data_IF_483109863239
#
_entry.id   IF_483109863239
#
_cell.length_a   1.000
_cell.length_b   1.000
_cell.length_c   1.000
_cell.angle_alpha   90.00
_cell.angle_beta   90.00
_cell.angle_gamma   90.00
#
_symmetry.space_group_name_H-M   'P 1'
#
loop_
_entity.id
_entity.type
_entity.pdbx_description
1 polymer ?
#
# COMPACT_ATOMS: atom_id res chain seq x y z
N UNK A 1 47.24 -5.46 11.85
CA UNK A 1 46.19 -4.74 11.14
C UNK A 1 46.06 -5.23 9.58
N UNK A 2 45.66 -5.85 9.08
CA UNK A 2 45.52 -6.70 7.96
C UNK A 2 44.31 -5.43 7.24
N UNK A 3 45.05 -4.91 6.15
CA UNK A 3 44.23 -4.13 4.85
C UNK A 3 43.57 -4.86 4.06
N UNK A 4 41.85 -4.95 4.39
CA UNK A 4 41.45 -6.04 3.11
C UNK A 4 41.42 -5.12 1.88
N UNK A 5 42.32 -4.84 0.88
CA UNK A 5 42.16 -4.77 -0.26
C UNK A 5 41.02 -5.29 -1.17
N UNK A 6 40.33 -5.02 -1.15
CA UNK A 6 38.73 -5.72 -2.49
C UNK A 6 39.88 -5.00 -3.94
N UNK A 7 39.48 -6.39 -4.62
CA UNK A 7 39.91 -6.07 -5.58
C UNK A 7 39.16 -5.36 -6.81
N UNK A 8 39.55 -4.60 -7.42
CA UNK A 8 38.50 -3.60 -8.16
C UNK A 8 37.70 -4.47 -9.75
N UNK A 9 38.60 -5.33 -10.06
CA UNK A 9 37.94 -6.22 -11.35
C UNK A 9 37.09 -7.00 -10.88
N UNK A 10 37.29 -7.33 -9.51
CA UNK A 10 36.22 -8.35 -8.48
C UNK A 10 34.49 -7.86 -8.86
N UNK A 11 34.93 -6.69 -7.79
CA UNK A 11 33.91 -6.08 -8.00
C UNK A 11 33.51 -5.49 -8.76
N UNK A 12 33.70 -5.02 -10.04
CA UNK A 12 32.84 -4.42 -11.74
C UNK A 12 31.75 -5.51 -11.75
N UNK A 13 32.67 -7.03 -12.04
CA UNK A 13 32.28 -8.35 -12.61
C UNK A 13 31.10 -8.81 -11.45
N UNK A 14 30.88 -8.40 -10.42
CA UNK A 14 29.78 -8.40 -9.18
C UNK A 14 28.66 -7.57 -9.23
N UNK A 15 29.04 -6.23 -9.56
CA UNK A 15 28.08 -5.14 -9.67
C UNK A 15 27.19 -5.20 -11.43
N UNK A 16 28.10 -5.98 -12.42
CA UNK A 16 27.73 -5.98 -13.19
C UNK A 16 26.52 -7.37 -13.47
N UNK A 17 26.70 -8.36 -12.68
CA UNK A 17 26.09 -10.03 -12.37
C UNK A 17 24.80 -9.26 -11.70
N UNK A 18 24.80 -9.03 -10.81
CA UNK A 18 23.62 -8.20 -9.75
C UNK A 18 22.96 -7.22 -10.59
N UNK A 19 23.00 -6.31 -11.45
CA UNK A 19 22.58 -5.62 -12.63
C UNK A 19 21.44 -6.26 -13.47
N UNK A 20 22.57 -7.26 -13.86
CA UNK A 20 21.88 -8.05 -14.77
C UNK A 20 20.63 -9.36 -14.15
N UNK A 21 20.88 -9.62 -12.78
CA UNK A 21 19.58 -10.21 -11.74
C UNK A 21 18.71 -9.56 -11.68
N UNK A 22 18.61 -8.15 -11.25
CA UNK A 22 17.78 -7.48 -11.08
C UNK A 22 16.58 -6.75 -12.05
N UNK A 23 17.45 -6.72 -13.03
CA UNK A 23 16.76 -6.68 -14.62
C UNK A 23 16.16 -8.20 -15.18
N UNK A 24 16.47 -9.21 -14.86
CA UNK A 24 15.53 -10.22 -14.91
C UNK A 24 14.44 -10.47 -14.13
N UNK A 25 14.56 -9.93 -13.08
CA UNK A 25 13.06 -10.09 -12.20
C UNK A 25 12.23 -9.35 -12.30
N UNK A 26 12.57 -7.71 -12.71
CA UNK A 26 11.86 -6.91 -13.31
C UNK A 26 11.28 -7.05 -14.51
N UNK A 27 11.83 -7.66 -15.90
CA UNK A 27 11.36 -8.98 -16.48
C UNK A 27 10.18 -9.76 -16.36
N UNK A 28 10.32 -10.91 -15.47
CA UNK A 28 9.39 -11.76 -14.74
C UNK A 28 7.95 -11.03 -14.48
N UNK A 29 8.44 -9.64 -12.88
CA UNK A 29 7.32 -9.01 -12.21
C UNK A 29 6.25 -8.50 -13.84
N UNK A 30 7.13 -7.95 -14.61
CA UNK A 30 6.19 -7.34 -15.55
C UNK A 30 5.73 -8.36 -16.65
N UNK A 31 5.76 -9.79 -16.80
CA UNK A 31 5.23 -11.11 -17.34
C UNK A 31 4.23 -11.77 -16.14
N UNK A 32 4.54 -11.16 -15.05
CA UNK A 32 2.97 -11.85 -14.35
C UNK A 32 2.11 -10.55 -14.05
N UNK A 33 2.27 -9.14 -14.60
CA UNK A 33 1.13 -8.26 -14.58
C UNK A 33 0.43 -8.40 -15.95
N UNK A 34 0.96 -8.42 -16.91
CA UNK A 34 0.66 -8.51 -18.52
C UNK A 34 -0.27 -9.46 -18.61
N UNK A 35 0.21 -11.06 -17.40
CA UNK A 35 -0.80 -12.29 -17.80
C UNK A 35 -2.23 -11.83 -17.30
N UNK A 36 -2.17 -10.62 -16.35
CA UNK A 36 -3.53 -10.59 -15.87
C UNK A 36 -4.16 -8.79 -16.57
N UNK A 37 -3.50 -8.23 -16.87
CA UNK A 37 -4.08 -7.19 -17.67
C UNK A 37 -4.47 -7.48 -19.00
N UNK A 38 -3.98 -8.28 -19.60
CA UNK A 38 -3.47 -8.90 -21.24
C UNK A 38 -5.39 -9.82 -21.56
N UNK A 39 -5.83 -9.93 -19.88
CA UNK A 39 -6.62 -11.15 -20.41
C UNK A 39 -8.50 -10.42 -20.60
N UNK A 40 -9.15 -9.98 -21.37
CA UNK A 40 -9.52 -9.16 -21.06
C UNK A 40 -11.00 -9.94 -21.10
N UNK A 41 -10.98 -11.23 -21.71
CA UNK A 41 -12.27 -11.95 -21.72
C UNK A 41 -12.40 -12.85 -20.46
N UNK A 42 -11.57 -13.10 -19.60
CA UNK A 42 -11.75 -14.21 -18.00
C UNK A 42 -12.55 -13.11 -17.47
N UNK A 43 -13.82 -14.56 -16.83
CA UNK A 43 -14.48 -13.82 -15.67
C UNK A 43 -14.80 -14.92 -14.41
N UNK A 44 -15.39 -14.52 -13.53
CA UNK A 44 -15.33 -15.47 -12.46
C UNK A 44 -14.12 -15.52 -11.86
N UNK A 45 -14.15 -17.13 -11.44
CA UNK A 45 -13.26 -18.30 -10.99
C UNK A 45 -11.60 -17.93 -11.35
N UNK A 46 -11.83 -18.47 -13.08
CA UNK A 46 -10.72 -18.08 -13.93
C UNK A 46 -10.18 -16.53 -13.71
N UNK A 47 -10.70 -15.91 -13.76
CA UNK A 47 -9.75 -14.16 -13.52
C UNK A 47 -9.57 -14.23 -11.94
N UNK A 48 -10.31 -14.67 -11.22
CA UNK A 48 -10.02 -14.79 -9.68
C UNK A 48 -8.27 -15.89 -9.34
N UNK A 49 -8.43 -17.20 -10.28
CA UNK A 49 -7.41 -17.86 -10.23
C UNK A 49 -5.91 -17.28 -10.65
N UNK A 50 -5.97 -16.70 -11.71
CA UNK A 50 -5.09 -15.89 -12.46
C UNK A 50 -4.56 -14.66 -11.58
N UNK A 51 -5.29 -13.85 -10.94
CA UNK A 51 -5.23 -12.78 -10.33
C UNK A 51 -4.06 -13.52 -8.94
N UNK A 52 -4.70 -14.99 -8.30
CA UNK A 52 -4.36 -15.19 -7.16
C UNK A 52 -3.16 -15.53 -7.67
N UNK A 53 -2.47 -16.14 -8.82
CA UNK A 53 -1.36 -16.89 -9.25
C UNK A 53 -0.18 -15.70 -9.53
N UNK A 54 -0.69 -14.83 -10.07
CA UNK A 54 0.03 -13.38 -10.36
C UNK A 54 0.55 -12.72 -8.87
N UNK A 55 -0.28 -12.50 -8.30
CA UNK A 55 0.09 -12.65 -6.35
C UNK A 55 0.63 -12.80 -5.96
N UNK A 56 0.66 -14.30 -6.12
CA UNK A 56 1.95 -15.32 -5.34
C UNK A 56 3.14 -14.98 -6.29
N UNK A 57 3.01 -15.47 -7.31
CA UNK A 57 4.52 -15.01 -7.99
C UNK A 57 5.07 -13.66 -7.74
N UNK A 58 4.50 -12.32 -7.69
CA UNK A 58 5.20 -10.80 -7.28
C UNK A 58 5.19 -11.12 -5.88
N UNK A 59 4.53 -11.59 -4.96
CA UNK A 59 5.42 -11.82 -4.00
C UNK A 59 6.11 -12.29 -3.29
N UNK A 60 6.52 -13.32 -4.33
CA UNK A 60 8.32 -14.32 -4.39
C UNK A 60 8.91 -13.72 -5.37
N UNK A 61 8.83 -12.64 -5.80
CA UNK A 61 9.78 -12.47 -6.80
C UNK A 61 10.10 -10.58 -5.75
N UNK A 62 9.42 -10.20 -5.02
CA UNK A 62 9.55 -8.90 -4.78
C UNK A 62 10.39 -9.18 -3.26
N UNK A 63 11.57 -9.69 -3.09
CA UNK A 63 12.38 -9.82 -2.76
C UNK A 63 12.42 -8.78 -1.81
N UNK A 64 13.15 -9.08 0.17
CA UNK A 64 13.65 -7.33 1.10
C UNK A 64 14.70 -6.93 -0.36
N UNK A 65 15.67 -7.67 -0.72
CA UNK A 65 16.61 -6.82 -1.74
C UNK A 65 16.11 -5.88 -2.49
N UNK A 66 15.16 -6.77 -3.82
CA UNK A 66 14.08 -5.86 -4.44
C UNK A 66 13.48 -5.03 -4.29
N UNK A 67 12.68 -5.09 -2.92
CA UNK A 67 12.06 -4.03 -2.49
C UNK A 67 12.69 -2.61 -1.72
N UNK A 68 14.26 -3.22 -1.58
CA UNK A 68 15.10 -1.81 -0.48
C UNK A 68 14.90 -1.13 -1.88
N UNK A 69 15.27 -0.43 -2.33
CA UNK A 69 15.41 0.58 -3.73
C UNK A 69 13.47 1.28 -3.97
N UNK A 70 12.34 0.34 -3.86
CA UNK A 70 11.19 0.59 -3.63
C UNK A 70 10.68 1.24 -2.64
N UNK A 71 11.38 0.74 -1.50
CA UNK A 71 11.30 1.59 -0.21
C UNK A 71 11.68 2.96 -0.25
N UNK A 72 12.63 3.32 -0.90
CA UNK A 72 13.13 4.57 -0.78
C UNK A 72 12.47 5.38 -2.21
N UNK A 73 11.05 4.91 -2.52
CA UNK A 73 10.53 5.37 -3.45
C UNK A 73 9.37 6.28 -2.49
N UNK A 74 8.72 5.25 -1.07
CA UNK A 74 8.02 6.20 -0.29
C UNK A 74 8.12 7.22 0.04
N UNK A 75 6.98 8.44 0.09
CA UNK A 75 7.29 9.37 0.57
C UNK A 75 7.21 10.50 -0.49
N UNK A 76 7.87 10.73 -1.50
CA UNK A 76 8.02 11.32 -2.23
C UNK A 76 7.13 11.16 -3.89
N UNK A 77 7.15 12.14 -4.22
CA UNK A 77 6.60 12.28 -5.51
C UNK A 77 7.03 11.66 -6.80
N UNK A 78 8.21 11.55 -6.96
CA UNK A 78 8.82 10.16 -8.27
C UNK A 78 7.96 8.75 -7.53
N UNK A 79 8.02 8.64 -6.72
CA UNK A 79 7.53 7.78 -5.86
C UNK A 79 6.15 7.55 -5.84
N UNK A 80 5.67 7.13 -4.66
CA UNK A 80 4.66 7.49 -3.79
C UNK A 80 4.31 8.31 -2.59
N UNK A 81 2.87 8.88 -2.62
CA UNK A 81 3.34 9.41 -0.80
C UNK A 81 2.07 8.76 0.09
N UNK A 82 2.43 8.58 1.33
CA UNK A 82 1.70 7.91 2.12
C UNK A 82 1.00 8.97 3.26
N UNK A 83 0.08 9.01 3.84
CA UNK A 83 -0.29 9.31 5.06
C UNK A 83 0.37 9.51 6.42
N UNK A 84 1.29 8.56 6.08
CA UNK A 84 2.57 8.47 7.11
C UNK A 84 3.96 8.58 6.88
N UNK A 85 3.73 9.47 5.86
CA UNK A 85 5.23 10.13 5.13
C UNK A 85 5.96 10.78 6.48
N UNK A 86 5.18 11.63 7.84
CA UNK A 86 5.71 12.23 8.85
C UNK A 86 6.37 10.96 9.92
N UNK A 87 5.57 9.61 10.25
CA UNK A 87 6.07 8.72 10.56
C UNK A 87 6.71 7.47 10.96
N UNK A 88 7.32 8.16 9.28
CA UNK A 88 8.70 6.92 8.46
C UNK A 88 7.63 6.09 7.87
N UNK A 89 7.18 6.28 7.06
CA UNK A 89 6.00 5.82 6.16
C UNK A 89 5.80 4.48 6.74
N UNK A 90 5.15 3.15 6.01
CA UNK A 90 4.82 1.60 6.12
C UNK A 90 5.70 1.14 5.83
N UNK A 91 5.62 -0.17 6.80
CA UNK A 91 6.30 -1.71 6.63
C UNK A 91 6.67 -1.96 5.17
N UNK A 92 7.79 -2.59 4.95
CA UNK A 92 7.78 -3.50 3.71
C UNK A 92 6.53 -4.11 3.25
N UNK A 93 6.30 -4.77 4.27
CA UNK A 93 4.84 -5.73 3.99
C UNK A 93 3.41 -5.07 3.56
N UNK A 94 3.55 -4.16 3.79
CA UNK A 94 2.18 -3.32 3.81
C UNK A 94 2.50 -2.44 2.24
N UNK A 95 3.98 -1.93 2.38
CA UNK A 95 4.14 -1.87 0.81
C UNK A 95 4.09 -2.49 -0.25
N UNK A 96 4.87 -3.67 -0.10
CA UNK A 96 4.51 -4.96 -1.03
C UNK A 96 3.20 -5.03 -1.23
N UNK A 97 2.01 -5.29 -0.25
CA UNK A 97 1.01 -5.32 -0.69
C UNK A 97 0.36 -4.81 -1.64
N UNK A 98 0.00 -3.35 -1.38
CA UNK A 98 -0.26 -2.17 -2.18
C UNK A 98 0.47 -2.38 -3.57
N UNK A 99 1.49 -2.27 -3.72
CA UNK A 99 2.54 -2.32 -5.25
C UNK A 99 1.90 -3.29 -5.68
N UNK A 100 1.70 -4.61 -5.40
CA UNK A 100 1.13 -5.66 -5.95
C UNK A 100 -0.22 -5.41 -6.50
N UNK A 101 -1.26 -4.51 -5.55
CA UNK A 101 -2.69 -4.22 -5.98
C UNK A 101 -2.42 -3.10 -7.10
N UNK A 102 -1.83 -2.35 -6.90
CA UNK A 102 -1.61 -0.72 -7.95
C UNK A 102 -0.90 -1.50 -9.18
N UNK A 103 -0.20 -2.35 -9.56
CA UNK A 103 0.63 -2.56 -10.54
C UNK A 103 -0.69 -3.70 -11.64
N UNK A 104 -1.23 -4.68 -10.40
CA UNK A 104 -2.60 -5.42 -11.03
C UNK A 104 -3.51 -4.81 -11.48
N UNK A 105 -3.56 -3.26 -10.95
CA UNK A 105 -4.52 -2.71 -11.44
C UNK A 105 -3.93 -1.85 -12.86
N UNK A 106 -2.85 -2.11 -13.37
CA UNK A 106 -2.18 -1.25 -14.49
C UNK A 106 -1.43 0.56 -13.72
N UNK A 107 -1.41 0.32 -12.70
CA UNK A 107 -0.70 1.90 -11.90
C UNK A 107 0.47 1.32 -12.34
N UNK A 108 1.51 1.91 -11.95
CA UNK A 108 2.89 2.13 -11.67
C UNK A 108 3.74 2.47 -10.42
N UNK A 109 4.70 2.31 -10.08
CA UNK A 109 5.23 2.43 -8.73
C UNK A 109 5.86 3.50 -8.88
N UNK A 110 5.96 4.83 -9.81
CA UNK A 110 6.87 5.23 -10.03
C UNK A 110 5.53 6.54 -10.74
N UNK A 111 6.17 7.98 -10.69
CA UNK A 111 5.33 8.86 -11.47
C UNK A 111 4.03 9.49 -10.44
N UNK A 112 3.99 8.97 -8.85
CA UNK A 112 2.73 9.04 -8.02
C UNK A 112 1.46 8.93 -8.12
N UNK A 113 1.23 7.77 -9.03
CA UNK A 113 0.31 7.25 -9.67
C UNK A 113 -0.56 6.28 -8.90
N UNK A 114 -0.18 5.61 -7.73
CA UNK A 114 -0.77 5.48 -6.05
C UNK A 114 0.12 6.25 -5.23
N UNK A 115 -1.20 6.05 -4.40
CA UNK A 115 -0.78 6.58 -2.68
C UNK A 115 -1.15 5.39 -2.04
N UNK A 116 -0.72 5.14 -0.13
CA UNK A 116 -0.89 4.44 0.43
C UNK A 116 -1.91 5.07 1.15
N UNK A 117 -2.82 5.13 1.58
CA UNK A 117 -3.74 5.41 2.76
C UNK A 117 -4.27 4.88 3.37
N UNK A 118 -4.08 4.68 4.93
CA UNK A 118 -4.59 3.96 6.15
C UNK A 118 -4.39 2.72 5.86
N UNK A 119 -3.00 1.98 5.06
CA UNK A 119 -2.16 1.08 4.51
C UNK A 119 -3.14 0.25 3.18
N UNK A 120 -4.00 1.24 2.79
CA UNK A 120 -4.74 0.69 1.39
C UNK A 120 -4.27 1.50 -0.07
N UNK A 121 -4.02 0.55 -0.95
CA UNK A 121 -3.76 1.51 -2.29
C UNK A 121 -4.78 2.42 -2.48
N UNK A 122 -4.22 3.72 -2.86
CA UNK A 122 -5.18 4.73 -3.24
C UNK A 122 -4.85 5.16 -5.06
N UNK A 123 -5.58 5.22 -5.81
CA UNK A 123 -5.26 5.36 -7.16
C UNK A 123 -5.00 7.29 -7.53
N UNK A 124 -4.18 7.78 -7.63
CA UNK A 124 -4.27 9.32 -7.45
C UNK A 124 -5.01 9.71 -9.09
N UNK A 125 -5.06 11.31 -8.60
CA UNK A 125 -4.90 11.84 -10.14
C UNK A 125 -4.18 11.47 -11.63
N UNK A 126 -3.39 11.57 -10.65
CA UNK A 126 -2.02 11.33 -11.83
C UNK A 126 -2.27 9.49 -12.17
N UNK A 127 -2.41 8.71 -11.32
CA UNK A 127 -2.52 6.84 -11.92
C UNK A 127 -3.95 6.78 -12.89
N UNK A 128 -4.89 7.62 -12.45
CA UNK A 128 -6.40 7.38 -13.25
C UNK A 128 -5.89 7.96 -14.29
N UNK A 129 -5.50 9.51 -14.28
CA UNK A 129 -4.94 10.30 -15.95
C UNK A 129 -4.28 8.92 -16.82
N UNK A 130 -3.23 8.50 -16.25
CA UNK A 130 -2.24 7.31 -16.84
C UNK A 130 -3.24 6.07 -17.53
N UNK A 131 -4.08 5.71 -16.55
CA UNK A 131 -5.00 4.19 -16.88
C UNK A 131 -5.87 4.72 -18.11
N UNK A 132 -6.80 5.98 -17.91
CA UNK A 132 -7.12 6.35 -19.19
C UNK A 132 -6.68 6.80 -20.17
N UNK A 133 -5.33 7.30 -19.93
CA UNK A 133 -4.67 7.92 -21.44
C UNK A 133 -3.98 6.02 -22.23
N UNK A 134 -3.94 5.01 -21.44
CA UNK A 134 -3.58 4.78 -22.14
C UNK A 134 -4.91 3.26 -22.50
N UNK A 135 -5.91 3.71 -21.73
CA UNK A 135 -7.07 2.91 -22.51
C UNK A 135 -6.99 2.92 -24.00
N UNK A 136 -7.38 1.92 -24.66
CA UNK A 136 -7.31 1.66 -26.12
C UNK A 136 -8.85 2.21 -27.06
N UNK A 137 -8.30 3.09 -27.71
CA UNK A 137 -9.02 4.15 -28.48
C UNK A 137 -10.62 4.92 -27.52
N UNK A 138 -9.96 5.45 -26.22
CA UNK A 138 -10.65 6.54 -25.36
C UNK A 138 -10.22 7.85 -26.19
N UNK A 139 -10.53 8.65 -26.24
CA UNK A 139 -10.33 9.81 -26.22
C UNK A 139 -11.54 10.82 -25.59
N UNK A 140 -11.01 11.40 -24.46
CA UNK A 140 -11.97 12.15 -23.41
C UNK A 140 -11.66 13.22 -23.07
N UNK A 141 -12.20 14.28 -22.66
CA UNK A 141 -11.89 15.76 -21.76
C UNK A 141 -12.69 15.77 -20.68
N UNK A 142 -12.10 16.65 -19.32
CA UNK A 142 -12.78 16.91 -18.34
C UNK A 142 -12.63 18.26 -18.14
N UNK A 143 -13.77 19.28 -18.10
CA UNK A 143 -13.86 20.75 -17.72
C UNK A 143 -14.64 20.47 -16.59
N UNK A 144 -13.88 21.46 -15.55
CA UNK A 144 -14.85 21.60 -14.04
C UNK A 144 -15.02 23.04 -14.29
N UNK A 145 -16.48 23.07 -13.45
CA UNK A 145 -16.67 24.27 -13.56
C UNK A 145 -16.56 24.88 -11.87
N UNK A 146 -16.72 26.47 -11.65
CA UNK A 146 -16.34 27.04 -10.44
C UNK A 146 -17.33 26.34 -9.27
N UNK A 147 -15.79 25.95 -8.72
CA UNK A 147 -16.36 25.36 -6.96
C UNK A 147 -17.27 26.09 -6.30
N UNK A 148 -18.17 25.58 -5.64
CA UNK A 148 -18.97 26.23 -4.73
C UNK A 148 -18.58 25.96 -3.19
N UNK A 149 -17.76 26.81 -2.80
CA UNK A 149 -17.74 26.82 -1.34
C UNK A 149 -18.88 27.51 -0.41
N UNK A 150 -19.07 26.28 0.67
CA UNK A 150 -19.93 27.03 1.81
C UNK A 150 -19.13 27.81 2.80
N UNK A 151 -20.31 28.81 3.14
CA UNK A 151 -20.03 29.97 3.83
C UNK A 151 -18.68 29.72 4.99
N UNK A 152 -18.98 28.28 5.63
CA UNK A 152 -17.97 27.51 7.07
C UNK A 152 -16.84 27.55 6.47
N UNK A 153 -16.48 27.31 4.60
CA UNK A 153 -15.30 26.54 3.84
C UNK A 153 -14.98 25.42 4.65
N UNK A 154 -15.79 24.76 4.80
CA UNK A 154 -15.99 23.13 5.37
C UNK A 154 -15.99 21.90 4.11
N UNK A 155 -16.82 23.07 3.10
CA UNK A 155 -17.60 21.41 2.28
C UNK A 155 -17.62 22.43 1.09
N UNK A 156 -17.37 21.92 -0.18
CA UNK A 156 -17.54 22.13 -1.81
C UNK A 156 -18.31 21.46 -2.55
N UNK A 157 -19.17 21.92 -3.26
CA UNK A 157 -19.59 21.36 -4.56
C UNK A 157 -18.94 21.63 -6.01
N UNK A 158 -18.62 21.07 -6.64
CA UNK A 158 -18.36 21.53 -7.91
C UNK A 158 -18.75 20.22 -9.16
N UNK A 159 -19.25 21.01 -10.30
CA UNK A 159 -19.95 20.15 -11.15
C UNK A 159 -18.33 19.99 -12.20
N UNK A 160 -18.66 18.80 -12.44
CA UNK A 160 -17.24 18.02 -13.68
C UNK A 160 -18.24 18.07 -14.57
N UNK A 161 -17.82 18.73 -15.91
CA UNK A 161 -18.28 17.97 -17.46
C UNK A 161 -17.59 16.82 -17.99
N UNK A 162 -17.78 15.97 -18.10
CA UNK A 162 -16.83 14.98 -18.68
C UNK A 162 -17.33 14.19 -20.06
N UNK A 163 -16.44 14.43 -20.94
CA UNK A 163 -16.88 14.67 -22.38
C UNK A 163 -15.74 12.85 -22.57
N UNK A 164 -16.57 11.98 -23.58
CA UNK A 164 -15.58 11.02 -24.07
C UNK A 164 -16.44 10.06 -25.24
N UNK A 165 -15.23 9.17 -25.87
CA UNK A 165 -15.32 8.34 -26.97
C UNK A 165 -14.69 7.23 -26.83
N UNK A 166 -15.29 6.01 -27.31
CA UNK A 166 -14.53 5.45 -27.57
C UNK A 166 -14.15 4.74 -29.11
N UNK A 167 -13.02 4.36 -29.61
CA UNK A 167 -13.29 4.03 -31.25
C UNK A 167 -13.69 5.00 -32.30
N UNK A 168 -13.54 6.35 -32.08
CA UNK A 168 -13.97 7.34 -32.95
C UNK A 168 -16.03 6.95 -32.97
N UNK A 169 -16.27 6.63 -31.92
CA UNK A 169 -18.02 6.79 -31.78
C UNK A 169 -18.77 7.69 -30.83
N UNK A 170 -19.56 7.81 -31.44
CA UNK A 170 -20.49 8.97 -31.29
C UNK A 170 -19.69 9.17 -29.71
N UNK A 171 -19.61 11.14 -29.41
CA UNK A 171 -19.04 11.81 -28.27
C UNK A 171 -20.20 11.30 -27.14
N UNK A 172 -20.19 11.11 -25.68
CA UNK A 172 -20.74 11.26 -25.05
C UNK A 172 -20.68 12.33 -23.99
N UNK A 173 -21.35 12.26 -22.91
CA UNK A 173 -21.18 13.82 -22.03
C UNK A 173 -22.10 12.93 -21.17
N UNK A 174 -21.37 13.48 -19.88
CA UNK A 174 -22.26 13.69 -18.58
C UNK A 174 -21.97 14.91 -17.38
N UNK A 175 -22.85 15.31 -17.20
CA UNK A 175 -22.54 15.95 -15.74
C UNK A 175 -22.12 15.19 -14.78
N UNK A 176 -20.82 15.47 -13.65
CA UNK A 176 -21.14 14.54 -12.49
C UNK A 176 -21.07 16.30 -11.21
N UNK A 177 -22.11 16.24 -10.20
CA UNK A 177 -21.20 16.87 -9.24
C UNK A 177 -20.88 16.31 -8.06
N UNK A 178 -20.04 16.92 -7.63
CA UNK A 178 -18.74 15.98 -6.77
C UNK A 178 -19.00 17.08 -5.24
N UNK A 179 -19.46 16.22 -4.33
CA UNK A 179 -19.13 16.81 -3.27
C UNK A 179 -17.44 16.87 -2.44
N UNK A 180 -17.18 17.87 -2.03
CA UNK A 180 -15.45 18.26 -1.33
C UNK A 180 -15.70 18.70 -0.31
N UNK A 181 -14.77 17.54 0.76
CA UNK A 181 -14.33 18.30 2.06
C UNK A 181 -13.27 18.75 1.94
N UNK A 182 -13.55 20.26 2.67
CA UNK A 182 -12.24 21.35 2.39
C UNK A 182 -11.61 21.17 3.36
N UNK A 183 -10.28 21.26 3.56
CA UNK A 183 -9.32 21.10 5.00
C UNK A 183 -9.26 22.51 5.08
N UNK A 184 -8.71 22.77 6.48
CA UNK A 184 -7.97 24.14 6.76
C UNK A 184 -6.80 24.23 5.29
N UNK A 185 -6.55 25.61 5.14
CA UNK A 185 -5.58 25.59 4.00
C UNK A 185 -5.67 25.16 2.41
N UNK A 186 -7.14 24.66 2.13
CA UNK A 186 -7.45 24.11 1.06
C UNK A 186 -7.77 25.22 -0.10
N UNK A 187 -6.58 25.61 -0.86
CA UNK A 187 -6.97 26.76 -2.28
C UNK A 187 -8.08 25.99 -3.36
N UNK A 188 -8.74 26.65 -3.98
CA UNK A 188 -9.23 26.12 -5.36
C UNK A 188 -8.30 25.09 -6.19
N UNK A 189 -7.10 25.05 -6.39
CA UNK A 189 -6.44 24.09 -6.97
C UNK A 189 -6.86 22.91 -6.12
N UNK A 190 -6.61 23.16 -5.17
CA UNK A 190 -6.64 21.31 -4.25
C UNK A 190 -8.17 21.01 -4.59
N UNK A 191 -8.88 21.71 -4.46
CA UNK A 191 -10.78 21.25 -4.71
C UNK A 191 -10.70 20.53 -6.37
N UNK A 192 -10.30 21.32 -7.12
CA UNK A 192 -10.61 21.02 -8.64
C UNK A 192 -9.62 19.81 -8.60
N UNK A 193 -8.47 19.83 -7.94
CA UNK A 193 -7.53 18.81 -7.54
C UNK A 193 -8.27 17.42 -7.34
N UNK A 194 -9.20 17.47 -6.38
CA UNK A 194 -9.82 16.23 -5.67
C UNK A 194 -11.15 15.99 -6.70
N UNK A 195 -11.68 16.78 -7.05
CA UNK A 195 -12.63 16.64 -8.03
C UNK A 195 -12.34 16.08 -9.48
N UNK A 196 -11.17 16.34 -9.80
CA UNK A 196 -10.92 15.51 -11.20
C UNK A 196 -9.94 14.28 -10.66
N UNK A 197 -9.69 14.15 -9.98
CA UNK A 197 -9.48 12.69 -9.05
C UNK A 197 -10.85 11.55 -9.02
N UNK A 198 -11.72 12.58 -8.65
CA UNK A 198 -12.85 12.16 -8.60
C UNK A 198 -13.99 11.49 -10.07
N UNK A 199 -14.11 12.67 -10.64
CA UNK A 199 -13.95 12.48 -12.41
C UNK A 199 -13.43 11.50 -13.22
N UNK A 200 -12.05 11.23 -12.90
CA UNK A 200 -11.21 10.32 -13.39
C UNK A 200 -11.88 8.85 -12.79
N UNK A 201 -12.06 8.71 -11.46
CA UNK A 201 -12.14 7.40 -11.07
C UNK A 201 -13.31 7.10 -11.92
N UNK A 202 -14.76 7.72 -11.55
CA UNK A 202 -16.21 7.73 -12.52
C UNK A 202 -16.05 7.78 -13.62
N UNK A 203 -15.29 7.86 -14.83
CA UNK A 203 -14.43 7.70 -16.34
C UNK A 203 -14.75 6.24 -16.11
N UNK A 204 -13.53 6.21 -15.39
CA UNK A 204 -12.72 4.97 -15.67
C UNK A 204 -13.63 3.66 -15.23
N UNK A 205 -14.00 3.75 -14.00
CA UNK A 205 -15.36 3.03 -13.40
C UNK A 205 -16.14 2.24 -14.54
N UNK A 206 -16.99 4.05 -15.54
CA UNK A 206 -17.91 3.81 -16.55
C UNK A 206 -17.64 3.46 -17.39
N UNK A 207 -16.10 2.81 -17.91
CA UNK A 207 -15.79 2.86 -19.24
C UNK A 207 -15.30 1.16 -19.45
N UNK A 208 -14.65 0.35 -17.65
CA UNK A 208 -14.49 -0.49 -17.44
C UNK A 208 -15.15 -1.73 -16.83
N UNK A 209 -16.29 -1.43 -16.13
CA UNK A 209 -17.02 -1.35 -15.27
C UNK A 209 -16.70 -2.08 -13.88
N UNK A 210 -15.51 -1.24 -13.46
CA UNK A 210 -14.79 -1.98 -11.73
C UNK A 210 -15.14 -0.61 -11.35
N UNK A 211 -15.55 -1.03 -10.14
CA UNK A 211 -15.23 -0.04 -8.88
C UNK A 211 -14.12 0.75 -8.27
N UNK A 212 -13.96 1.96 -8.90
CA UNK A 212 -12.61 2.20 -7.53
C UNK A 212 -13.57 3.11 -6.63
N UNK A 213 -12.50 2.71 -5.65
CA UNK A 213 -12.74 3.48 -4.41
C UNK A 213 -13.01 4.74 -4.51
N UNK A 214 -14.31 5.69 -3.89
CA UNK A 214 -14.01 7.19 -3.81
C UNK A 214 -12.88 7.55 -2.48
N UNK A 215 -12.32 6.77 -1.97
CA UNK A 215 -11.89 6.87 -1.17
C UNK A 215 -11.49 8.17 -0.05
N UNK A 216 -12.17 9.26 0.47
CA UNK A 216 -12.68 9.89 0.96
C UNK A 216 -12.01 9.25 2.81
N UNK A 217 -10.90 8.11 2.99
CA UNK A 217 -10.46 7.36 3.89
C UNK A 217 -9.78 8.04 4.66
N UNK A 218 -9.31 9.57 4.66
CA UNK A 218 -9.03 10.42 5.52
C UNK A 218 -9.07 10.67 6.46
N UNK A 219 -10.76 9.97 7.27
CA UNK A 219 -11.67 10.33 8.01
C UNK A 219 -11.68 9.25 8.84
N UNK A 220 -11.45 8.26 8.45
CA UNK A 220 -11.65 6.69 8.94
C UNK A 220 -10.32 6.73 9.91
N UNK A 221 -10.83 7.25 11.60
CA UNK A 221 -9.72 6.42 12.40
C UNK A 221 -9.21 4.92 11.86
N UNK A 222 -8.82 4.33 11.06
CA UNK A 222 -8.64 3.02 10.73
C UNK A 222 -7.78 2.90 11.81
N UNK A 223 -8.35 2.26 12.72
CA UNK A 223 -7.73 0.97 13.79
C UNK A 223 -7.13 0.03 12.78
N UNK A 224 -5.88 -0.10 12.43
CA UNK A 224 -5.13 -0.79 11.81
C UNK A 224 -5.12 -2.15 12.36
N UNK A 225 -6.46 -2.80 12.11
CA UNK A 225 -6.19 -4.08 12.87
C UNK A 225 -4.96 -5.18 11.92
N UNK A 226 -3.75 -5.13 12.76
CA UNK A 226 -3.15 -5.76 12.27
C UNK A 226 -3.47 -7.27 12.36
N UNK A 227 -3.36 -7.06 11.18
CA UNK A 227 -3.08 -9.17 11.40
C UNK A 227 -2.15 -9.38 11.10
N UNK A 228 -1.22 -9.56 12.68
CA UNK A 228 -0.53 -10.25 12.92
C UNK A 228 -0.88 -11.67 12.61
N UNK A 229 0.31 -12.40 11.83
CA UNK A 229 0.15 -13.67 11.40
C UNK A 229 0.38 -14.62 12.68
N UNK A 230 -0.46 -14.53 13.63
CA UNK A 230 -0.22 -15.01 14.85
C UNK A 230 0.06 -16.19 15.26
N UNK A 231 1.18 -16.20 15.47
CA UNK A 231 1.66 -17.89 15.70
C UNK A 231 0.79 -17.99 16.72
N UNK A 232 -0.43 -19.28 16.72
CA UNK A 232 -0.71 -19.52 18.07
C UNK A 232 -0.63 -20.27 18.87
N UNK A 233 1.29 -20.86 18.76
CA UNK A 233 2.26 -21.28 19.99
C UNK A 233 2.96 -19.37 20.79
N UNK A 234 3.06 -18.51 20.13
CA UNK A 234 3.16 -17.11 20.40
C UNK A 234 1.99 -16.56 21.60
N UNK A 235 0.86 -16.59 20.80
CA UNK A 235 -0.37 -16.40 22.15
C UNK A 235 -0.34 -17.43 23.11
N UNK A 236 0.03 -18.62 23.28
CA UNK A 236 0.15 -19.76 23.97
C UNK A 236 1.00 -19.07 25.31
N UNK A 237 2.24 -18.59 24.89
CA UNK A 237 3.32 -18.70 25.47
C UNK A 237 2.64 -16.97 26.24
N UNK A 238 2.41 -15.83 25.85
CA UNK A 238 1.67 -15.24 26.24
C UNK A 238 1.02 -15.16 27.90
N UNK A 239 0.08 -16.11 27.20
CA UNK A 239 -1.44 -16.45 28.01
C UNK A 239 -0.55 -16.94 29.10
N UNK A 240 0.60 -17.88 28.93
CA UNK A 240 0.98 -18.35 30.23
C UNK A 240 1.98 -17.38 31.42
N UNK A 241 2.62 -16.69 30.95
CA UNK A 241 3.42 -15.58 31.49
C UNK A 241 2.10 -14.50 32.17
N UNK A 242 1.18 -14.18 31.42
CA UNK A 242 0.09 -13.61 32.26
C UNK A 242 -0.01 -13.90 33.51
N UNK A 243 -0.49 -15.32 33.51
CA UNK A 243 -1.08 -16.17 34.37
C UNK A 243 0.05 -16.54 35.38
N UNK A 244 1.12 -16.45 35.25
CA UNK A 244 1.97 -16.96 36.32
C UNK A 244 1.86 -15.98 37.40
N UNK A 245 1.75 -16.81 38.99
CA UNK A 245 1.43 -15.86 39.96
C UNK A 245 2.45 -16.15 40.59
N UNK A 246 3.79 -17.16 39.96
CA UNK A 246 5.01 -16.98 41.49
C UNK A 246 6.13 -16.78 40.14
N UNK A 247 7.04 -16.83 40.78
CA UNK A 247 8.48 -16.64 40.13
C UNK A 247 9.09 -17.92 39.53
N UNK A 248 8.98 -18.89 40.16
CA UNK A 248 8.78 -20.39 39.97
C UNK A 248 8.22 -20.52 38.79
N UNK A 249 6.54 -20.21 38.54
CA UNK A 249 6.19 -20.85 37.30
C UNK A 249 6.26 -19.88 36.11
N UNK A 250 6.82 -18.85 36.52
CA UNK A 250 7.52 -17.89 35.79
C UNK A 250 9.09 -18.35 35.09
N UNK A 251 10.05 -18.99 35.84
CA UNK A 251 11.09 -19.34 35.17
C UNK A 251 10.97 -20.87 35.06
N UNK A 252 9.91 -21.81 35.28
CA UNK A 252 9.36 -23.01 34.30
C UNK A 252 9.25 -22.60 32.64
N UNK A 253 8.11 -21.62 32.71
CA UNK A 253 7.70 -21.01 31.50
C UNK A 253 9.21 -20.69 30.98
N UNK A 254 10.35 -19.72 31.00
CA UNK A 254 11.46 -19.15 30.66
C UNK A 254 12.32 -20.30 30.24
N UNK A 255 12.47 -21.55 30.89
CA UNK A 255 12.99 -22.66 30.73
C UNK A 255 12.38 -23.70 29.36
N UNK A 256 11.31 -23.30 29.15
CA UNK A 256 10.79 -24.23 27.99
C UNK A 256 11.06 -23.34 26.39
N UNK A 257 10.94 -22.55 26.57
CA UNK A 257 11.35 -21.22 25.35
C UNK A 257 12.74 -22.06 24.91
N UNK A 258 12.48 -21.37 23.67
CA UNK A 258 14.33 -21.26 22.83
C UNK A 258 14.59 -19.90 22.62
N UNK A 259 16.00 -19.98 22.16
CA UNK A 259 16.49 -18.52 21.95
C UNK A 259 15.76 -17.37 21.40
N UNK A 260 14.94 -17.65 20.65
CA UNK A 260 13.89 -16.74 19.54
C UNK A 260 13.35 -16.20 20.37
N UNK A 261 12.32 -17.27 21.13
CA UNK A 261 11.03 -17.01 21.83
C UNK A 261 11.61 -16.11 22.85
N UNK A 262 12.80 -16.44 23.52
CA UNK A 262 13.34 -15.46 24.92
C UNK A 262 13.51 -14.61 24.63
N UNK A 263 13.95 -14.19 23.00
CA UNK A 263 14.34 -12.61 22.76
C UNK A 263 12.87 -12.12 22.20
N UNK A 264 11.44 -12.57 21.76
CA UNK A 264 10.24 -12.00 21.44
C UNK A 264 9.68 -11.66 22.84
N UNK A 265 9.62 -12.13 23.87
CA UNK A 265 8.94 -12.43 25.09
C UNK A 265 9.61 -11.45 25.97
N UNK A 266 10.63 -11.38 25.98
CA UNK A 266 11.92 -10.53 26.89
C UNK A 266 11.12 -9.47 27.76
N UNK A 267 10.67 -8.61 27.61
CA UNK A 267 9.93 -7.79 27.68
C UNK A 267 8.65 -7.72 28.60
N UNK A 268 8.01 -8.76 27.99
CA UNK A 268 6.42 -9.59 28.93
C UNK A 268 6.60 -10.17 29.90
N UNK A 269 8.01 -11.07 30.04
CA UNK A 269 8.60 -11.68 31.33
C UNK A 269 8.82 -11.13 32.61
N UNK A 270 9.90 -9.86 31.46
CA UNK A 270 10.45 -8.60 32.76
C UNK A 270 8.97 -7.95 33.57
N UNK A 271 8.06 -7.82 32.69
CA UNK A 271 7.12 -7.25 33.36
C UNK A 271 5.99 -8.44 34.21
N UNK A 272 6.11 -8.94 33.70
CA UNK A 272 5.54 -10.03 34.71
C UNK A 272 6.08 -10.59 36.21
N UNK A 273 7.77 -10.73 35.80
CA UNK A 273 8.62 -10.96 36.98
C UNK A 273 8.40 -9.75 37.64
N UNK A 274 8.53 -8.21 37.53
CA UNK A 274 8.02 -6.87 38.54
C UNK A 274 6.74 -7.14 39.26
N UNK A 275 5.45 -7.85 38.31
CA UNK A 275 4.50 -7.75 38.89
C UNK A 275 4.21 -8.52 40.16
N UNK A 276 4.61 -9.90 39.44
CA UNK A 276 4.46 -10.72 40.87
C UNK A 276 5.36 -10.13 42.09
N UNK A 277 7.01 -9.72 41.99
CA UNK A 277 7.28 -9.01 42.75
C UNK A 277 6.60 -8.27 43.51
N UNK A 278 6.05 -6.89 42.77
CA UNK A 278 5.71 -6.02 43.28
C UNK A 278 4.11 -6.66 44.44
N UNK A 279 3.47 -7.64 43.96
CA UNK A 279 2.57 -8.20 44.64
C UNK A 279 2.65 -9.11 46.06
N UNK A 280 3.86 -9.77 45.65
CA UNK A 280 4.66 -10.56 46.97
C UNK A 280 4.59 -9.29 47.81
N UNK A 281 5.49 -7.92 47.85
CA UNK A 281 5.59 -7.01 48.88
C UNK A 281 4.29 -6.29 49.34
N UNK A 282 3.35 -6.13 48.75
CA UNK A 282 2.37 -5.85 48.71
C UNK A 282 1.46 -6.49 49.89
N UNK A 283 1.81 -8.16 49.68
CA UNK A 283 0.81 -8.72 50.67
C UNK A 283 1.51 -9.22 52.09
N UNK A 284 2.90 -9.01 52.03
CA UNK A 284 3.36 -9.33 53.54
C UNK A 284 3.33 -7.83 54.34
#
# INVERSE_FOLDING_TARGET
>A
MGAITSNPSTDIKQSEMEKNTQLKIAKQLNNSVVSVLGQENLKGFERAYMIANATAELKQLLTPEYMKPIMQLQGNVLGFKTDKDNNGGYSEAIVKNCLIEAVLMGLQPYGNQFNIIAGNTYPTKQGLGYLLSNYKGLSYEIVPSLPRVNKENTSAAIVMNVFWSINNSTKRERQIEIPIKVNKFMGTDAIIGKATRKARAWLYSTITGSEISDGDIQDLDSQTIDVEVVNEEDKRISSFIQKAETIEELQEIKNSLDEEQLKLFSDEITEAENQIVFNQETKA
#
